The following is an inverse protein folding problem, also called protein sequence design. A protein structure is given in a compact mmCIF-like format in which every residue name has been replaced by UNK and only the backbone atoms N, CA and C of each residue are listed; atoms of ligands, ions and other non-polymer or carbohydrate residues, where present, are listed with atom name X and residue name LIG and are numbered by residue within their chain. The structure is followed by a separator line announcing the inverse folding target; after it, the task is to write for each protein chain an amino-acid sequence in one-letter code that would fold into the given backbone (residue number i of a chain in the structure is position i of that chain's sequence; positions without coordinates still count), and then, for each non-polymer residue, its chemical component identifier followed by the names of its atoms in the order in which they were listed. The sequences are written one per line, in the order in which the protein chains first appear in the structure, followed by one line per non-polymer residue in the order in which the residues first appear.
data_IF_367469272167
#
_entry.id   IF_367469272167
#
_cell.length_a   1.000
_cell.length_b   1.000
_cell.length_c   1.000
_cell.angle_alpha   90.00
_cell.angle_beta   90.00
_cell.angle_gamma   90.00
#
_symmetry.space_group_name_H-M   'P 1'
#
loop_
_entity.id
_entity.type
_entity.pdbx_description
1 polymer ?
#
# COMPACT_ATOMS: atom_id res chain seq x y z
N UNK A 1 68.26 10.92 30.99
CA UNK A 1 67.36 9.74 29.91
C UNK A 1 66.42 10.49 30.48
N UNK A 2 65.27 10.88 29.18
CA UNK A 2 64.26 10.94 29.04
C UNK A 2 63.86 11.44 27.69
N UNK A 3 63.40 10.06 26.61
CA UNK A 3 63.17 10.53 25.21
C UNK A 3 61.68 10.95 24.85
N UNK A 4 61.53 12.22 24.54
CA UNK A 4 60.95 12.77 24.07
C UNK A 4 60.45 12.24 22.34
N UNK A 5 59.40 10.67 22.62
CA UNK A 5 58.84 10.43 20.99
C UNK A 5 57.94 11.50 20.23
N UNK A 6 58.32 11.81 19.05
CA UNK A 6 57.70 12.55 18.09
C UNK A 6 56.47 11.32 17.81
N UNK A 7 55.47 11.71 17.96
CA UNK A 7 54.00 11.07 16.90
C UNK A 7 54.17 11.53 15.72
N UNK A 8 54.20 10.82 14.50
CA UNK A 8 54.29 11.11 13.34
C UNK A 8 52.62 11.06 13.17
N UNK A 9 51.70 12.73 12.69
CA UNK A 9 50.58 12.00 11.80
C UNK A 9 50.42 11.01 10.73
N UNK A 10 49.67 10.44 10.98
CA UNK A 10 49.17 9.30 9.92
C UNK A 10 48.04 10.12 9.22
N UNK A 11 47.99 10.71 7.88
CA UNK A 11 47.09 11.17 6.89
C UNK A 11 46.20 9.47 6.77
N UNK A 12 45.20 9.60 7.43
CA UNK A 12 43.64 8.81 6.63
C UNK A 12 43.57 9.31 5.76
N UNK A 13 43.41 8.90 4.58
CA UNK A 13 42.81 9.35 3.21
C UNK A 13 41.40 8.77 3.25
N UNK A 14 40.65 9.80 3.19
CA UNK A 14 39.08 9.92 2.79
C UNK A 14 38.83 8.76 1.50
N UNK A 15 38.49 7.88 2.11
CA UNK A 15 37.98 6.94 0.74
C UNK A 15 36.76 7.65 0.85
N UNK A 16 36.39 8.47 -0.29
CA UNK A 16 35.26 8.42 -0.94
C UNK A 16 34.47 7.06 -1.40
N UNK A 17 33.64 6.39 -0.22
CA UNK A 17 33.17 5.14 -0.57
C UNK A 17 31.26 5.55 -1.15
N UNK A 18 31.02 5.76 -2.48
CA UNK A 18 29.85 5.59 -2.92
C UNK A 18 29.18 5.02 -2.38
N UNK A 19 27.95 5.54 -1.46
CA UNK A 19 26.83 5.28 -0.93
C UNK A 19 25.81 5.11 -2.19
N UNK A 20 25.80 4.18 -2.68
CA UNK A 20 24.61 3.51 -3.29
C UNK A 20 23.56 2.54 -2.73
N UNK A 21 22.83 3.16 -2.89
CA UNK A 21 21.61 2.47 -3.23
C UNK A 21 20.53 2.29 -1.68
N UNK A 22 19.05 2.69 -1.62
CA UNK A 22 17.93 2.71 -1.07
C UNK A 22 16.93 2.78 -1.44
N UNK A 23 15.42 1.87 -1.48
CA UNK A 23 14.40 1.91 -1.72
C UNK A 23 13.20 1.31 -1.25
N UNK A 24 12.10 1.09 -1.58
CA UNK A 24 10.79 1.44 -0.74
C UNK A 24 9.34 0.73 -0.57
N UNK A 25 8.81 0.74 0.45
CA UNK A 25 7.60 0.01 0.84
C UNK A 25 7.09 -0.28 2.03
N UNK A 26 6.05 0.03 3.10
CA UNK A 26 5.91 -0.10 4.57
C UNK A 26 4.40 -0.94 4.99
N UNK A 27 5.26 -2.05 5.86
CA UNK A 27 4.20 -2.81 6.74
C UNK A 27 4.92 -3.16 8.36
N UNK A 28 4.33 -3.46 9.20
CA UNK A 28 5.20 -4.71 9.97
C UNK A 28 5.64 -5.55 9.43
N UNK A 29 6.82 -6.13 9.84
CA UNK A 29 7.27 -7.80 9.64
C UNK A 29 6.83 -9.06 10.12
N UNK A 30 6.24 -9.00 11.01
CA UNK A 30 5.67 -9.86 11.60
C UNK A 30 4.62 -10.33 11.82
N UNK A 31 3.79 -9.60 11.28
CA UNK A 31 2.13 -9.61 11.28
C UNK A 31 1.56 -9.38 12.96
N UNK A 32 0.10 -9.27 13.06
CA UNK A 32 -0.65 -9.16 14.55
C UNK A 32 -0.11 -10.98 14.50
N UNK A 33 -0.59 -10.82 16.19
CA UNK A 33 -0.11 -11.65 17.26
C UNK A 33 -1.16 -12.96 16.52
N UNK A 34 -2.45 -12.07 16.67
CA UNK A 34 -3.58 -12.87 16.00
C UNK A 34 -3.14 -13.54 14.57
N UNK A 35 -2.82 -13.07 13.52
CA UNK A 35 -2.21 -13.35 12.44
C UNK A 35 -1.75 -15.26 12.44
N UNK A 36 -0.62 -14.94 13.47
CA UNK A 36 0.63 -15.75 13.80
C UNK A 36 0.04 -17.04 14.22
N UNK A 37 -0.59 -16.71 15.45
CA UNK A 37 -1.74 -17.87 16.80
C UNK A 37 -2.43 -18.77 15.07
N UNK A 38 -3.21 -17.93 14.19
CA UNK A 38 -4.07 -18.65 13.59
C UNK A 38 -3.67 -19.13 12.40
N UNK A 39 -2.38 -18.70 11.79
CA UNK A 39 -1.82 -19.61 11.17
C UNK A 39 -0.94 -20.56 11.84
N UNK A 40 -1.04 -20.70 12.66
CA UNK A 40 -0.79 -22.04 13.74
C UNK A 40 -1.69 -22.76 13.67
N UNK A 41 -2.18 -22.28 14.48
CA UNK A 41 -3.73 -23.15 14.08
C UNK A 41 -4.60 -23.70 13.11
N UNK A 42 -4.14 -23.39 11.52
CA UNK A 42 -4.56 -23.70 10.32
C UNK A 42 -3.45 -24.19 9.60
N UNK A 43 -2.24 -24.83 10.72
CA UNK A 43 -0.65 -25.61 10.12
C UNK A 43 -0.34 -24.69 9.30
N UNK A 44 -0.42 -23.42 9.10
CA UNK A 44 0.55 -22.72 7.91
C UNK A 44 2.17 -22.12 8.36
N UNK A 45 2.75 -22.31 8.29
CA UNK A 45 4.06 -22.09 8.48
C UNK A 45 4.70 -20.95 8.38
N UNK A 46 4.97 -19.89 8.96
CA UNK A 46 5.77 -19.10 9.04
C UNK A 46 7.45 -19.51 8.78
N UNK A 47 7.61 -19.25 7.67
CA UNK A 47 9.26 -19.37 7.02
C UNK A 47 9.63 -17.82 7.26
N UNK A 48 9.58 -17.39 8.20
CA UNK A 48 10.40 -16.05 8.28
C UNK A 48 11.77 -16.66 8.83
N UNK A 49 12.59 -17.00 7.91
CA UNK A 49 14.10 -17.44 7.78
C UNK A 49 14.87 -15.63 7.38
N UNK A 50 14.67 -15.10 8.33
CA UNK A 50 15.14 -13.19 7.83
C UNK A 50 16.44 -13.27 8.40
N UNK A 51 17.16 -13.66 7.57
CA UNK A 51 19.07 -12.48 7.66
C UNK A 51 18.53 -10.89 7.77
N UNK A 52 18.79 -10.05 8.72
CA UNK A 52 18.03 -8.56 9.24
C UNK A 52 19.19 -7.99 8.30
N UNK A 53 19.39 -8.22 7.07
CA UNK A 53 20.61 -7.72 6.14
C UNK A 53 19.89 -7.72 4.38
N UNK A 54 18.71 -7.86 4.54
CA UNK A 54 18.08 -7.70 3.33
C UNK A 54 17.14 -6.41 3.36
N UNK A 55 17.20 -5.79 2.05
CA UNK A 55 16.69 -4.49 1.66
C UNK A 55 15.77 -4.21 1.74
N UNK A 56 15.05 -5.39 1.55
CA UNK A 56 13.42 -5.55 1.24
C UNK A 56 12.68 -5.66 2.56
N UNK A 57 13.41 -5.33 3.40
CA UNK A 57 13.10 -5.92 5.10
C UNK A 57 12.82 -4.56 5.73
N UNK A 58 13.83 -3.77 5.16
CA UNK A 58 13.84 -2.17 5.64
C UNK A 58 12.91 -2.05 5.30
N UNK A 59 12.50 -1.89 4.46
CA UNK A 59 11.12 -1.86 3.28
C UNK A 59 10.04 -1.36 4.15
N UNK A 60 9.79 -2.59 4.24
CA UNK A 60 8.23 -3.23 4.93
C UNK A 60 8.69 -3.26 6.61
N UNK A 61 8.60 -2.07 7.40
CA UNK A 61 8.99 -2.08 8.56
C UNK A 61 8.46 -1.16 9.56
N UNK A 62 7.63 -0.07 9.18
CA UNK A 62 7.03 0.58 9.77
C UNK A 62 5.34 0.94 9.83
N UNK A 63 5.22 0.67 10.52
CA UNK A 63 3.14 0.15 11.23
C UNK A 63 2.31 1.41 10.50
N UNK A 64 2.84 2.66 9.65
CA UNK A 64 2.19 3.83 9.31
C UNK A 64 0.44 3.53 9.01
N UNK A 65 0.16 2.58 7.92
CA UNK A 65 -0.99 2.03 7.87
C UNK A 65 -1.91 1.29 9.17
N UNK A 66 -1.21 0.75 9.73
CA UNK A 66 -2.14 0.07 10.54
C UNK A 66 -2.08 1.46 11.31
N UNK A 67 -1.34 2.16 12.14
CA UNK A 67 -1.16 3.22 12.95
C UNK A 67 -2.34 4.37 12.78
N UNK A 68 -2.55 4.35 11.32
CA UNK A 68 -3.99 5.23 11.23
C UNK A 68 -5.02 4.56 10.90
N UNK A 69 -4.97 3.43 10.68
CA UNK A 69 -6.15 2.78 10.72
C UNK A 69 -6.90 2.27 12.23
N UNK A 70 -5.98 2.01 13.60
CA UNK A 70 -6.27 2.06 14.80
C UNK A 70 -6.74 3.43 15.21
N UNK A 71 -6.15 4.69 14.23
CA UNK A 71 -6.99 6.13 14.89
C UNK A 71 -8.24 6.20 14.48
N UNK A 72 -8.49 5.48 13.27
CA UNK A 72 -9.94 5.34 12.31
C UNK A 72 -11.13 4.55 13.02
N UNK A 73 -10.17 3.76 14.21
CA UNK A 73 -11.27 2.87 14.62
C UNK A 73 -10.92 3.60 16.57
N UNK A 74 -10.50 4.74 16.59
CA UNK A 74 -10.79 5.42 18.12
C UNK A 74 -9.52 5.28 19.15
N UNK A 75 -8.48 4.94 18.19
CA UNK A 75 -7.05 5.03 19.41
C UNK A 75 -6.63 6.18 19.31
N UNK A 76 -7.15 6.91 20.73
CA UNK A 76 -6.69 7.95 21.20
C UNK A 76 -5.30 8.64 21.63
N UNK A 77 -4.79 7.18 21.51
CA UNK A 77 -3.17 6.87 21.95
C UNK A 77 -2.49 7.95 21.41
N UNK A 78 -1.10 7.73 22.08
CA UNK A 78 0.09 8.20 21.25
C UNK A 78 0.21 7.55 19.83
N UNK A 79 0.72 8.18 18.91
CA UNK A 79 1.38 7.37 17.35
C UNK A 79 2.10 5.95 17.62
N UNK A 80 2.69 5.52 19.24
CA UNK A 80 3.46 4.53 19.79
C UNK A 80 2.62 3.89 19.95
N UNK A 81 1.22 4.02 20.88
CA UNK A 81 0.61 3.06 20.96
C UNK A 81 -0.36 2.86 19.95
N UNK A 82 -0.60 3.56 19.01
CA UNK A 82 -1.74 3.32 17.91
C UNK A 82 -0.96 2.52 16.91
N UNK A 83 0.49 2.55 17.08
CA UNK A 83 1.06 1.77 15.81
C UNK A 83 0.95 0.60 16.20
N UNK A 84 0.16 -0.13 17.13
CA UNK A 84 0.52 -1.77 17.82
C UNK A 84 -0.69 -2.37 16.83
N UNK A 85 -0.09 -3.20 15.91
CA UNK A 85 -0.89 -3.74 15.01
C UNK A 85 -2.22 -4.66 15.92
N UNK A 86 -1.42 -5.21 16.63
CA UNK A 86 -2.19 -5.84 17.78
C UNK A 86 -3.29 -4.99 18.81
N UNK A 87 -3.57 -4.17 18.35
CA UNK A 87 -4.35 -3.40 19.48
C UNK A 87 -5.68 -3.13 18.56
N UNK A 88 -7.11 -3.96 19.75
CA UNK A 88 -8.26 -4.34 19.13
C UNK A 88 -9.32 -3.16 18.53
N UNK A 89 -8.64 -1.98 18.70
CA UNK A 89 -9.81 -0.84 18.09
C UNK A 89 -10.32 -1.04 16.69
N UNK A 90 -9.10 -1.73 15.55
CA UNK A 90 -9.44 -1.79 14.21
C UNK A 90 -9.80 -3.28 14.13
N UNK A 91 -9.28 -4.60 15.16
CA UNK A 91 -9.06 -5.58 14.79
C UNK A 91 -8.56 -6.32 13.80
N UNK A 92 -7.95 -7.68 14.06
CA UNK A 92 -6.82 -8.20 12.83
C UNK A 92 -7.30 -8.11 12.08
N UNK A 93 -8.81 -8.43 11.59
CA UNK A 93 -9.03 -8.79 10.10
C UNK A 93 -8.82 -7.75 9.22
N UNK A 94 -9.73 -6.11 9.85
CA UNK A 94 -9.23 -5.02 9.25
C UNK A 94 -7.70 -4.68 9.11
N UNK A 95 -6.85 -4.53 9.91
CA UNK A 95 -5.63 -4.72 9.78
C UNK A 95 -5.25 -5.46 8.73
N UNK A 96 -5.76 -7.02 8.63
CA UNK A 96 -4.61 -8.10 7.49
C UNK A 96 -5.43 -7.54 6.24
N UNK A 97 -6.41 -6.46 6.13
CA UNK A 97 -6.90 -5.93 4.63
C UNK A 97 -6.02 -4.87 4.08
N UNK A 98 -6.10 -4.25 5.39
CA UNK A 98 -5.07 -2.91 5.09
C UNK A 98 -3.70 -3.25 4.55
N UNK A 99 -3.21 -4.26 5.29
CA UNK A 99 -1.66 -4.78 4.98
C UNK A 99 -1.61 -5.57 3.14
N UNK A 100 -3.17 -5.72 2.56
CA UNK A 100 -3.61 -6.55 1.44
C UNK A 100 -2.82 -5.37 0.19
N UNK A 101 -2.53 -4.23 0.18
CA UNK A 101 -2.49 -4.18 -1.16
C UNK A 101 -0.55 -4.18 -1.13
N UNK A 102 0.05 -4.45 -0.06
CA UNK A 102 1.21 -4.33 0.12
C UNK A 102 1.95 -5.11 0.07
N UNK A 103 0.85 -5.97 0.52
CA UNK A 103 1.01 -7.72 1.15
C UNK A 103 0.34 -8.58 0.07
N UNK A 104 0.09 -8.68 -1.22
CA UNK A 104 -1.36 -9.48 -1.63
C UNK A 104 -0.97 -10.85 -1.45
N UNK A 105 -1.43 -11.43 -0.97
CA UNK A 105 -0.99 -13.55 -0.96
C UNK A 105 -0.98 -13.65 -2.56
N UNK A 106 -0.79 -14.36 -2.99
CA UNK A 106 -1.17 -15.57 -4.21
C UNK A 106 -0.18 -17.02 -3.64
N UNK A 107 -0.83 -17.64 -5.26
CA UNK A 107 0.19 -18.90 -5.24
C UNK A 107 0.62 -18.72 -6.27
N UNK A 108 2.27 -18.67 -6.38
CA UNK A 108 2.98 -18.77 -6.87
C UNK A 108 2.61 -19.89 -8.68
N UNK A 109 3.34 -19.13 -9.58
CA UNK A 109 2.76 -19.62 -10.46
C UNK A 109 4.19 -20.31 -11.21
N UNK A 110 4.36 -20.89 -12.05
CA UNK A 110 5.28 -22.25 -12.82
C UNK A 110 6.80 -21.75 -12.25
N UNK A 111 6.81 -19.91 -12.85
CA UNK A 111 8.19 -18.87 -13.33
C UNK A 111 8.61 -18.78 -12.07
N UNK A 112 7.23 -17.75 -10.96
CA UNK A 112 7.94 -17.60 -9.61
C UNK A 112 8.34 -18.17 -8.69
N UNK A 113 8.15 -20.20 -9.23
CA UNK A 113 9.04 -20.83 -8.80
C UNK A 113 10.19 -21.02 -8.26
N UNK A 114 10.69 -20.65 -9.45
CA UNK A 114 11.91 -21.07 -10.24
C UNK A 114 12.56 -20.14 -9.42
N UNK A 115 12.11 -18.76 -8.70
CA UNK A 115 12.62 -17.50 -8.13
C UNK A 115 13.13 -18.62 -6.38
N UNK A 116 14.55 -18.39 -6.30
CA UNK A 116 14.99 -18.77 -5.26
C UNK A 116 14.28 -18.36 -3.89
N UNK A 117 14.35 -19.57 -3.09
CA UNK A 117 13.67 -19.46 -2.26
C UNK A 117 11.88 -19.33 -1.79
N UNK A 118 11.45 -20.18 -3.16
CA UNK A 118 10.11 -20.08 -3.35
C UNK A 118 10.35 -21.47 -3.31
N UNK A 119 8.80 -21.66 -2.78
CA UNK A 119 8.21 -22.92 -2.60
C UNK A 119 7.11 -23.19 -3.62
N UNK A 120 6.95 -23.55 -4.50
CA UNK A 120 5.68 -23.43 -5.31
C UNK A 120 4.43 -24.11 -4.45
N UNK A 121 4.46 -24.89 -3.49
CA UNK A 121 3.27 -25.77 -3.09
C UNK A 121 2.50 -25.08 -2.03
N UNK A 122 3.37 -23.54 -1.41
CA UNK A 122 2.66 -22.70 -0.80
C UNK A 122 2.44 -21.40 -1.34
N UNK A 123 1.67 -20.53 -0.64
CA UNK A 123 0.86 -19.48 -1.29
C UNK A 123 2.59 -18.33 -0.77
N UNK A 124 2.97 -17.13 -1.27
CA UNK A 124 3.87 -16.12 -1.28
C UNK A 124 2.98 -15.05 -0.67
N UNK A 125 3.63 -14.52 0.47
CA UNK A 125 3.42 -13.61 1.15
C UNK A 125 4.73 -13.31 2.28
N UNK A 126 4.69 -12.38 2.39
CA UNK A 126 5.88 -11.35 3.19
C UNK A 126 6.25 -12.45 4.59
N UNK A 127 5.12 -12.52 5.39
CA UNK A 127 5.47 -13.80 6.66
C UNK A 127 5.41 -15.45 6.09
N UNK A 128 4.77 -15.04 5.02
CA UNK A 128 4.57 -17.25 4.79
C UNK A 128 5.64 -17.48 4.22
N UNK A 129 6.35 -16.93 3.48
CA UNK A 129 7.56 -17.02 2.32
C UNK A 129 8.29 -15.72 1.98
N UNK A 130 9.22 -15.18 3.00
CA UNK A 130 9.48 -14.02 3.15
C UNK A 130 10.82 -13.72 1.89
N UNK A 131 11.84 -15.14 2.27
CA UNK A 131 12.59 -15.19 0.98
C UNK A 131 12.38 -15.00 -0.36
N UNK A 132 11.12 -16.01 -0.26
CA UNK A 132 10.49 -15.78 -1.20
C UNK A 132 9.96 -14.62 -2.00
N UNK A 133 9.02 -13.76 -1.44
CA UNK A 133 8.70 -12.66 -1.26
C UNK A 133 9.49 -11.56 -1.99
N UNK A 134 10.66 -11.01 -1.07
CA UNK A 134 11.61 -10.71 -1.01
C UNK A 134 12.39 -10.56 -2.46
N UNK A 135 13.08 -11.53 -2.89
CA UNK A 135 13.08 -11.81 -4.31
C UNK A 135 12.54 -11.93 -5.39
N UNK A 136 11.28 -12.19 -4.89
CA UNK A 136 10.02 -11.72 -6.59
C UNK A 136 9.94 -10.29 -6.86
N UNK A 137 10.18 -9.72 -5.21
CA UNK A 137 10.06 -7.87 -5.19
C UNK A 137 10.98 -7.24 -5.83
N UNK A 138 12.74 -7.68 -5.29
CA UNK A 138 13.84 -7.01 -6.06
C UNK A 138 13.81 -7.32 -7.77
N UNK A 139 13.34 -8.52 -7.81
CA UNK A 139 13.25 -8.96 -9.19
C UNK A 139 12.59 -8.13 -10.18
N UNK A 140 11.21 -7.87 -9.50
CA UNK A 140 9.91 -7.07 -9.99
C UNK A 140 10.44 -5.66 -10.62
N UNK A 141 11.48 -5.08 -9.23
CA UNK A 141 12.08 -3.93 -9.13
C UNK A 141 13.01 -3.36 -10.04
N UNK A 142 13.71 -4.23 -9.92
CA UNK A 142 15.01 -4.51 -11.34
C UNK A 142 14.44 -4.35 -12.96
N UNK A 143 13.50 -5.46 -13.14
CA UNK A 143 12.49 -5.66 -14.34
C UNK A 143 11.81 -4.32 -15.10
N UNK A 144 11.35 -3.62 -14.01
CA UNK A 144 10.23 -2.65 -14.03
C UNK A 144 11.62 -1.21 -14.03
N UNK A 145 12.31 -1.04 -13.68
CA UNK A 145 13.47 0.03 -13.95
C UNK A 145 14.07 -0.08 -15.24
N UNK A 146 14.13 -1.11 -16.03
CA UNK A 146 14.46 -1.26 -17.51
C UNK A 146 13.26 -1.02 -18.52
N UNK A 147 12.19 -1.90 -17.76
CA UNK A 147 10.68 -1.65 -18.51
C UNK A 147 9.81 -1.80 -17.80
N UNK A 148 8.74 -0.83 -17.60
CA UNK A 148 8.30 0.04 -17.38
C UNK A 148 7.10 -0.78 -17.47
N UNK A 149 6.83 -1.20 -18.46
CA UNK A 149 5.08 -2.06 -19.33
C UNK A 149 5.39 -3.36 -19.09
N UNK A 150 6.29 -4.19 -18.51
CA UNK A 150 6.72 -5.55 -18.13
C UNK A 150 5.51 -6.01 -17.20
N UNK A 151 5.00 -5.43 -16.41
CA UNK A 151 4.12 -5.93 -15.06
C UNK A 151 2.22 -5.40 -15.75
N UNK A 152 2.15 -4.73 -16.96
CA UNK A 152 1.35 -4.30 -17.76
C UNK A 152 -0.17 -5.53 -17.84
N UNK A 153 -0.89 -5.85 -16.87
CA UNK A 153 -1.47 -6.90 -17.09
C UNK A 153 -1.03 -9.06 -17.62
N UNK A 154 0.84 -8.52 -16.56
CA UNK A 154 1.30 -9.76 -16.83
C UNK A 154 2.17 -9.87 -15.28
N UNK A 155 2.00 -11.10 -15.03
CA UNK A 155 2.98 -10.85 -13.60
C UNK A 155 2.02 -11.62 -12.23
N UNK A 156 2.75 -11.37 -11.05
CA UNK A 156 2.06 -12.16 -9.51
C UNK A 156 1.72 -11.09 -9.56
N UNK A 157 0.47 -11.06 -8.34
CA UNK A 157 0.16 -9.44 -7.40
C UNK A 157 1.30 -8.44 -6.96
N UNK A 158 2.21 -9.11 -6.55
CA UNK A 158 2.91 -8.05 -5.94
C UNK A 158 3.82 -7.07 -6.98
N UNK A 159 4.36 -8.11 -8.07
CA UNK A 159 4.54 -7.50 -9.51
C UNK A 159 3.64 -6.41 -10.15
N UNK A 160 2.37 -6.61 -10.26
CA UNK A 160 1.43 -6.26 -10.86
C UNK A 160 0.83 -5.20 -9.55
N UNK A 161 1.06 -4.43 -8.04
CA UNK A 161 0.60 -3.54 -7.55
C UNK A 161 1.56 -2.88 -7.38
N UNK A 162 2.92 -3.48 -7.81
CA UNK A 162 3.89 -2.72 -7.22
C UNK A 162 4.53 -1.77 -8.15
N UNK A 163 4.35 -2.53 -9.25
CA UNK A 163 5.11 -1.98 -10.45
C UNK A 163 4.52 -2.21 -12.01
N UNK A 164 2.93 -2.46 -11.67
CA UNK A 164 2.47 -2.61 -12.96
C UNK A 164 1.39 -2.03 -13.38
N UNK A 165 -0.07 -2.60 -13.49
CA UNK A 165 -1.53 -1.89 -14.43
C UNK A 165 -2.22 -2.27 -13.05
N UNK A 166 -1.73 -2.19 -11.38
CA UNK A 166 -2.37 -2.59 -10.48
C UNK A 166 -1.72 -1.62 -9.55
N UNK A 167 -0.98 -0.48 -10.00
CA UNK A 167 -0.42 0.48 -9.13
C UNK A 167 -1.61 1.28 -8.15
N UNK A 168 -2.92 1.33 -8.89
CA UNK A 168 -4.07 2.23 -8.64
C UNK A 168 -4.46 1.35 -7.19
N UNK A 169 -4.21 0.09 -6.64
CA UNK A 169 -4.12 0.19 -5.75
C UNK A 169 -3.53 0.68 -4.25
N UNK A 170 -2.72 1.61 -4.87
CA UNK A 170 -1.73 2.65 -3.89
C UNK A 170 -2.03 4.13 -4.29
N UNK A 171 -3.45 4.14 -4.75
CA UNK A 171 -3.44 5.81 -5.56
C UNK A 171 -2.82 5.95 -6.58
N UNK A 172 -1.34 5.35 -6.81
CA UNK A 172 -0.84 5.62 -7.99
C UNK A 172 -1.46 5.24 -9.51
N UNK A 173 -0.57 6.33 -10.63
CA UNK A 173 -1.01 5.84 -12.01
C UNK A 173 0.14 4.89 -11.89
N UNK A 174 -0.68 3.59 -13.39
CA UNK A 174 0.31 2.77 -13.51
C UNK A 174 1.28 3.08 -14.83
N UNK A 175 1.21 4.34 -15.15
CA UNK A 175 2.22 4.53 -16.19
C UNK A 175 2.44 6.45 -15.92
N UNK A 176 3.61 6.94 -16.78
CA UNK A 176 3.75 8.30 -16.68
C UNK A 176 3.28 8.71 -17.67
N UNK A 177 2.04 10.07 -17.87
CA UNK A 177 1.94 10.85 -18.50
C UNK A 177 0.18 10.13 -18.65
N UNK A 178 -0.07 8.87 -17.69
CA UNK A 178 -1.68 8.85 -17.70
C UNK A 178 -2.25 10.05 -16.95
N UNK A 179 -3.56 10.19 -17.86
CA UNK A 179 -4.26 11.34 -17.12
C UNK A 179 -5.01 11.31 -15.91
N UNK A 180 -5.10 12.15 -14.96
CA UNK A 180 -5.71 11.41 -13.60
C UNK A 180 -7.29 11.09 -13.42
N UNK A 181 -7.77 11.13 -14.43
CA UNK A 181 -9.42 10.43 -14.21
C UNK A 181 -9.20 9.13 -15.29
N UNK A 182 -8.03 8.73 -15.85
CA UNK A 182 -7.66 7.29 -15.74
C UNK A 182 -7.51 6.76 -14.42
N UNK A 183 -6.28 7.14 -13.69
CA UNK A 183 -5.81 6.49 -12.16
C UNK A 183 -7.26 6.66 -11.36
N UNK A 184 -8.08 7.21 -11.42
CA UNK A 184 -9.40 8.25 -10.42
C UNK A 184 -10.31 6.96 -10.53
N UNK A 185 -10.79 6.62 -12.75
CA UNK A 185 -11.79 5.52 -12.95
C UNK A 185 -11.17 4.17 -11.89
N UNK A 186 -9.57 4.17 -11.80
CA UNK A 186 -9.41 2.41 -11.41
C UNK A 186 -9.68 2.45 -10.36
N UNK A 187 -9.05 3.58 -9.47
CA UNK A 187 -8.90 3.93 -8.00
C UNK A 187 -10.94 3.21 -7.86
N UNK A 188 -11.83 4.39 -8.26
CA UNK A 188 -12.82 4.09 -7.83
C UNK A 188 -13.63 2.91 -8.39
N UNK A 189 -12.93 1.98 -9.53
CA UNK A 189 -13.36 0.37 -9.79
C UNK A 189 -12.71 -0.15 -8.38
N UNK A 190 -11.68 -0.05 -8.20
CA UNK A 190 -11.27 -0.83 -6.88
C UNK A 190 -11.89 -0.48 -5.83
N UNK A 191 -12.53 0.87 -5.58
CA UNK A 191 -13.33 0.90 -4.62
C UNK A 191 -14.78 0.28 -4.36
N UNK A 192 -15.53 0.67 -5.38
CA UNK A 192 -16.82 -0.43 -5.96
C UNK A 192 -16.44 -1.80 -5.13
N UNK A 193 -15.54 -2.57 -5.84
CA UNK A 193 -15.54 -3.56 -5.71
C UNK A 193 -14.74 -4.03 -3.94
N UNK A 194 -14.16 -3.54 -3.62
CA UNK A 194 -13.49 -3.69 -2.22
C UNK A 194 -15.34 -3.13 -0.96
N UNK A 195 -15.99 -2.07 -1.80
CA UNK A 195 -17.06 -1.99 -0.84
C UNK A 195 -17.98 -3.03 -1.15
N UNK A 196 -18.05 -3.73 -2.15
CA UNK A 196 -19.49 -4.50 -3.02
C UNK A 196 -19.16 -5.94 -1.53
N UNK A 197 -17.84 -6.30 -1.60
CA UNK A 197 -17.32 -7.83 -0.74
C UNK A 197 -17.73 -7.51 0.58
N UNK A 198 -17.31 -5.78 1.19
CA UNK A 198 -17.65 -5.53 2.59
C UNK A 198 -18.78 -5.52 3.18
N UNK A 199 -20.02 -4.65 1.98
CA UNK A 199 -21.02 -4.75 2.14
C UNK A 199 -21.46 -5.93 2.00
N UNK A 200 -21.34 -7.48 1.12
CA UNK A 200 -21.90 -8.60 0.70
C UNK A 200 -22.73 -8.05 -0.81
N UNK A 201 -22.56 -7.44 -1.28
CA UNK A 201 -23.01 -7.40 -2.72
C UNK A 201 -22.26 -8.55 -3.68
N UNK A 202 -20.74 -9.17 -3.60
CA UNK A 202 -19.70 -9.50 -3.49
C UNK A 202 -19.54 -11.02 -2.57
N UNK A 203 -20.68 -12.32 -2.54
CA UNK A 203 -19.92 -12.98 -2.13
C UNK A 203 -18.76 -13.88 -2.16
N UNK A 204 -18.30 -14.72 -1.31
CA UNK A 204 -16.79 -15.27 -1.08
C UNK A 204 -16.70 -16.17 -2.65
N UNK A 205 -17.51 -16.63 -2.91
CA UNK A 205 -17.63 -17.57 -3.87
C UNK A 205 -17.90 -16.64 -5.79
N UNK A 206 -17.89 -15.24 -5.49
CA UNK A 206 -17.64 -14.81 -6.76
C UNK A 206 -16.63 -14.69 -7.79
N UNK A 207 -16.60 -15.43 -8.91
CA UNK A 207 -15.55 -15.27 -9.83
C UNK A 207 -15.14 -13.71 -10.19
N UNK A 208 -13.86 -13.36 -10.08
CA UNK A 208 -13.54 -11.76 -10.36
C UNK A 208 -13.57 -11.93 -11.68
N UNK A 209 -13.67 -13.11 -12.43
CA UNK A 209 -14.12 -12.71 -14.03
C UNK A 209 -15.79 -12.60 -14.12
N UNK A 210 -16.82 -12.12 -13.19
CA UNK A 210 -18.11 -12.22 -13.12
C UNK A 210 -18.63 -11.01 -12.71
N UNK A 211 -17.84 -10.52 -11.92
CA UNK A 211 -17.72 -8.84 -11.74
C UNK A 211 -18.30 -7.91 -12.64
N UNK A 212 -19.23 -7.28 -12.52
CA UNK A 212 -19.79 -6.06 -13.40
C UNK A 212 -19.66 -4.78 -12.76
N UNK A 213 -18.24 -4.22 -12.36
CA UNK A 213 -18.45 -2.55 -12.94
C UNK A 213 -16.54 -2.45 -14.14
N UNK A 214 -17.22 -1.70 -14.76
CA UNK A 214 -16.40 -0.96 -15.63
C UNK A 214 -15.19 -0.98 -15.72
N UNK A 215 -14.16 -1.69 -16.46
CA UNK A 215 -12.97 -1.69 -16.36
C UNK A 215 -12.51 -2.96 -15.58
N UNK A 216 -13.21 -3.68 -14.82
CA UNK A 216 -12.96 -4.68 -14.28
C UNK A 216 -12.06 -5.99 -15.14
N UNK A 217 -12.28 -6.40 -16.19
CA UNK A 217 -12.10 -7.01 -16.95
C UNK A 217 -10.26 -7.03 -17.19
N UNK A 218 -10.49 -6.00 -17.72
CA UNK A 218 -8.72 -5.22 -18.02
C UNK A 218 -7.41 -5.63 -16.77
N UNK A 219 -8.15 -5.78 -15.62
CA UNK A 219 -7.08 -6.08 -14.50
C UNK A 219 -7.32 -7.05 -13.83
N UNK A 220 -8.45 -7.84 -13.27
CA UNK A 220 -8.89 -8.92 -12.75
C UNK A 220 -10.02 -9.77 -13.29
N UNK A 221 -9.41 -10.52 -15.04
CA UNK A 221 -10.15 -11.42 -15.57
C UNK A 221 -9.81 -12.95 -15.44
N UNK A 222 -8.98 -13.46 -14.60
CA UNK A 222 -8.58 -14.89 -14.00
C UNK A 222 -9.91 -15.22 -13.07
N UNK A 223 -9.78 -17.10 -13.31
CA UNK A 223 -10.28 -17.80 -12.31
C UNK A 223 -10.18 -17.96 -11.04
N UNK A 224 -9.88 -17.13 -10.43
CA UNK A 224 -9.87 -17.10 -8.82
C UNK A 224 -11.56 -16.39 -8.55
N UNK A 225 -11.48 -16.52 -7.12
CA UNK A 225 -12.88 -15.85 -6.16
C UNK A 225 -12.26 -14.87 -5.67
N UNK A 226 -13.58 -14.00 -5.07
CA UNK A 226 -13.32 -13.08 -3.93
C UNK A 226 -12.57 -13.61 -2.90
N UNK A 227 -12.83 -14.98 -1.77
CA UNK A 227 -12.23 -15.63 -1.38
C UNK A 227 -10.66 -16.04 -1.41
N UNK A 228 -10.38 -16.46 -2.99
CA UNK A 228 -8.76 -15.94 -3.35
C UNK A 228 -8.43 -15.48 -3.51
N UNK A 229 -8.72 -13.93 -3.99
CA UNK A 229 -8.25 -12.77 -4.02
C UNK A 229 -7.32 -12.50 -2.28
N UNK A 230 -8.82 -12.22 -1.32
CA UNK A 230 -8.34 -11.79 0.27
C UNK A 230 -7.69 -12.86 0.99
N UNK A 231 -8.10 -14.22 0.84
CA UNK A 231 -7.90 -15.50 2.25
C UNK A 231 -6.71 -16.56 1.48
N UNK A 232 -6.18 -16.32 0.36
CA UNK A 232 -5.84 -17.46 0.15
C UNK A 232 -4.21 -17.81 0.30
N UNK A 233 -4.08 -18.75 1.02
CA UNK A 233 -2.66 -19.25 2.35
C UNK A 233 -3.00 -18.42 3.90
N UNK A 234 -4.62 -18.14 3.83
CA UNK A 234 -4.70 -17.21 5.25
C UNK A 234 -6.50 -17.95 5.33
N UNK A 235 -6.66 -19.15 5.48
CA UNK A 235 -7.82 -20.22 5.77
C UNK A 235 -8.68 -18.93 7.00
N UNK A 236 -8.05 -18.54 7.77
CA UNK A 236 -8.22 -17.89 8.56
C UNK A 236 -9.60 -16.38 8.96
N UNK A 237 -8.75 -15.76 7.30
CA UNK A 237 -9.65 -14.73 7.50
C UNK A 237 -10.94 -14.82 6.10
N UNK A 238 -11.51 -15.93 5.68
CA UNK A 238 -12.26 -16.51 4.47
C UNK A 238 -13.90 -16.29 5.66
N UNK A 239 -13.64 -16.01 6.82
CA UNK A 239 -15.37 -15.80 7.63
C UNK A 239 -15.38 -14.27 7.64
N UNK A 240 -14.14 -13.82 7.26
CA UNK A 240 -14.48 -12.22 7.45
C UNK A 240 -13.38 -11.54 6.44
N UNK A 241 -13.56 -12.23 5.50
CA UNK A 241 -13.33 -11.05 3.99
C UNK A 241 -13.81 -9.56 3.78
N UNK A 242 -15.32 -9.61 4.37
CA UNK A 242 -15.92 -8.42 4.42
C UNK A 242 -14.90 -7.18 5.15
N UNK A 243 -14.41 -7.96 6.13
CA UNK A 243 -13.49 -6.91 6.90
C UNK A 243 -12.05 -6.62 6.23
N UNK A 244 -11.41 -7.75 5.69
CA UNK A 244 -10.48 -7.83 5.27
C UNK A 244 -10.63 -6.64 3.83
N UNK A 245 -11.65 -6.65 2.84
CA UNK A 245 -11.96 -5.79 1.83
C UNK A 245 -11.76 -4.42 2.32
N UNK A 246 -12.56 -3.75 3.23
CA UNK A 246 -12.54 -2.76 3.80
C UNK A 246 -11.55 -1.91 4.15
N UNK A 247 -10.57 -3.40 5.01
CA UNK A 247 -9.20 -2.64 5.37
C UNK A 247 -8.43 -2.48 3.83
N UNK A 248 -8.54 -3.14 2.95
CA UNK A 248 -7.54 -2.48 1.43
C UNK A 248 -8.40 -1.53 1.02
N UNK A 249 -9.57 -1.09 1.50
CA UNK A 249 -10.36 0.29 0.61
C UNK A 249 -9.23 1.22 1.79
N UNK A 250 -9.39 1.13 3.51
CA UNK A 250 -8.57 1.84 4.07
C UNK A 250 -7.30 2.36 3.51
N UNK A 251 -6.50 1.15 3.32
CA UNK A 251 -5.42 1.45 2.59
C UNK A 251 -5.20 2.56 1.44
N UNK A 252 -6.06 2.00 0.35
CA UNK A 252 -5.92 2.72 -0.52
C UNK A 252 -6.75 4.20 -0.89
N UNK A 253 -7.06 4.34 0.64
CA UNK A 253 -7.65 6.19 0.90
C UNK A 253 -6.22 6.24 1.85
N UNK A 254 -5.56 5.90 2.42
CA UNK A 254 -4.62 6.67 3.09
C UNK A 254 -3.33 6.76 2.38
N UNK A 255 -3.14 5.96 1.48
CA UNK A 255 -1.89 6.24 0.19
C UNK A 255 -2.38 7.14 -0.52
N UNK A 256 -3.28 7.86 -0.93
CA UNK A 256 -3.90 9.25 -1.73
C UNK A 256 -3.64 9.74 -0.65
N UNK A 257 -3.23 10.26 0.69
CA UNK A 257 -2.85 11.12 1.36
C UNK A 257 -1.12 11.35 1.73
N UNK A 258 -0.78 10.39 1.02
CA UNK A 258 0.90 10.43 1.06
C UNK A 258 1.57 11.28 -0.27
N UNK A 259 2.11 11.82 -0.16
CA UNK A 259 3.02 12.94 -1.43
C UNK A 259 3.54 12.17 -2.17
N UNK A 260 3.83 10.59 -1.53
CA UNK A 260 4.27 10.14 -2.78
C UNK A 260 4.00 8.98 -3.67
N UNK A 261 2.65 9.44 -3.12
CA UNK A 261 1.64 8.48 -4.13
C UNK A 261 0.45 9.45 -5.01
N UNK A 262 0.70 10.62 -4.22
CA UNK A 262 -0.55 11.65 -5.12
C UNK A 262 0.02 12.87 -4.62
N UNK A 263 -0.40 14.38 -5.37
CA UNK A 263 -0.15 15.22 -5.19
C UNK A 263 -1.61 15.77 -4.97
N UNK A 264 -1.92 16.24 -3.71
CA UNK A 264 -2.91 17.36 -3.36
C UNK A 264 -2.51 18.63 -3.31
N UNK A 265 -3.54 19.28 -3.91
CA UNK A 265 -3.59 21.06 -3.60
C UNK A 265 -3.98 21.78 -2.18
N UNK A 266 -2.74 22.06 -1.79
CA UNK A 266 -3.10 23.43 -0.43
C UNK A 266 -4.88 23.27 0.37
N UNK A 267 -5.35 23.11 0.73
CA UNK A 267 -6.76 23.16 1.66
C UNK A 267 -7.37 24.42 1.04
N UNK A 268 -8.49 24.74 0.67
CA UNK A 268 -9.18 25.70 1.02
C UNK A 268 -10.20 25.89 1.94
N UNK A 269 -9.97 26.90 3.05
CA UNK A 269 -11.28 26.92 3.94
C UNK A 269 -12.56 27.13 2.77
N UNK A 270 -13.24 26.27 3.84
CA UNK A 270 -14.64 26.48 3.34
C UNK A 270 -14.84 25.89 1.56
N UNK A 271 -13.79 25.31 1.00
CA UNK A 271 -14.09 24.28 -0.11
C UNK A 271 -15.38 23.12 0.39
N UNK A 272 -16.14 23.27 -0.16
CA UNK A 272 -16.88 21.85 -0.15
C UNK A 272 -17.19 20.56 -1.14
N UNK A 273 -17.70 19.72 -0.63
CA UNK A 273 -17.81 17.94 -1.74
C UNK A 273 -19.44 18.16 -1.69
N UNK A 274 -20.21 17.14 -2.04
CA UNK A 274 -21.65 16.79 -1.88
C UNK A 274 -22.66 17.66 -2.11
N UNK A 275 -22.72 18.70 -2.73
CA UNK A 275 -23.65 20.35 -3.10
C UNK A 275 -23.06 21.09 -1.82
N UNK A 276 -22.50 20.74 -0.98
CA UNK A 276 -21.98 21.66 0.18
C UNK A 276 -22.09 21.11 1.88
N UNK A 277 -21.99 19.63 1.57
CA UNK A 277 -22.39 18.70 2.82
C UNK A 277 -21.56 18.56 3.81
N UNK A 278 -20.02 18.43 3.16
CA UNK A 278 -19.20 17.82 3.70
C UNK A 278 -17.48 18.97 2.89
N UNK A 279 -16.36 18.53 3.86
CA UNK A 279 -15.66 19.68 3.67
C UNK A 279 -14.57 18.69 3.05
N UNK A 280 -13.95 19.50 1.51
CA UNK A 280 -12.74 18.94 0.93
C UNK A 280 -11.31 18.29 1.48
N UNK A 281 -11.36 17.29 1.19
CA UNK A 281 -9.84 16.62 2.10
C UNK A 281 -8.45 16.85 1.35
N UNK A 282 -8.56 18.41 0.58
CA UNK A 282 -7.60 18.57 -0.33
C UNK A 282 -8.17 17.62 -1.74
N UNK A 283 -8.22 18.35 -2.92
CA UNK A 283 -8.65 18.32 -4.17
C UNK A 283 -7.20 17.48 -4.78
N UNK A 284 -6.90 16.35 -5.47
CA UNK A 284 -6.07 15.67 -6.32
C UNK A 284 -5.86 16.57 -7.33
N UNK A 285 -4.46 17.36 -7.66
CA UNK A 285 -3.51 17.87 -8.56
C UNK A 285 -3.20 16.45 -9.91
N UNK A 286 -2.54 15.79 -8.89
CA UNK A 286 -1.70 14.35 -9.65
C UNK A 286 -1.44 13.29 -8.77
N UNK A 287 -1.82 11.98 -9.55
CA UNK A 287 -1.62 10.82 -9.15
C UNK A 287 -0.35 10.36 -9.44
N UNK A 288 0.85 10.17 -8.87
CA UNK A 288 2.25 10.00 -9.00
C UNK A 288 2.19 8.74 -9.76
N UNK A 289 3.22 8.45 -10.54
CA UNK A 289 3.45 6.89 -11.42
C UNK A 289 4.74 6.95 -10.31
N UNK A 290 5.21 5.04 -9.67
CA UNK A 290 6.23 4.89 -9.14
C UNK A 290 7.47 4.43 -10.22
N UNK A 291 7.53 4.32 -11.98
CA UNK A 291 8.15 3.72 -12.47
C UNK A 291 9.99 4.88 -12.32
N UNK A 292 10.14 6.31 -11.59
CA UNK A 292 10.67 6.80 -12.08
C UNK A 292 10.94 8.06 -10.75
N UNK A 293 10.39 7.28 -9.77
CA UNK A 293 10.68 7.57 -8.77
C UNK A 293 11.66 7.17 -7.94
N UNK A 294 12.51 8.15 -7.28
CA UNK A 294 13.47 7.94 -6.15
C UNK A 294 12.69 7.22 -5.07
N UNK A 295 13.07 6.02 -5.11
CA UNK A 295 12.43 5.00 -3.83
C UNK A 295 12.64 5.24 -2.49
N UNK A 296 14.17 5.87 -2.30
CA UNK A 296 14.15 6.66 -0.98
C UNK A 296 13.30 7.60 -0.36
N UNK A 297 13.15 8.86 -1.34
CA UNK A 297 12.23 9.50 -0.90
C UNK A 297 10.95 9.37 -1.01
N UNK A 298 10.27 8.26 -1.39
CA UNK A 298 9.15 7.70 -1.71
C UNK A 298 9.06 6.95 -0.15
N UNK A 299 10.09 6.49 0.13
CA UNK A 299 10.12 5.45 1.75
C UNK A 299 9.84 6.34 2.79
N UNK A 300 10.58 7.96 2.39
CA UNK A 300 10.38 8.07 3.72
C UNK A 300 9.52 9.29 4.11
N UNK A 301 8.36 9.79 2.81
CA UNK A 301 7.38 9.85 2.48
C UNK A 301 5.84 9.10 3.28
N UNK A 302 6.22 7.39 3.11
CA UNK A 302 4.95 6.87 3.59
C UNK A 302 5.29 6.53 5.38
N UNK A 303 6.49 7.00 5.74
CA UNK A 303 6.85 6.90 7.07
C UNK A 303 6.11 7.49 8.71
N UNK A 304 5.70 6.94 9.30
CA UNK A 304 4.89 7.07 10.37
C UNK A 304 5.25 8.49 10.88
N UNK A 305 6.68 8.66 10.68
CA UNK A 305 7.06 10.13 10.80
C UNK A 305 6.48 11.07 10.07
N UNK A 306 6.40 11.15 8.59
CA UNK A 306 5.63 11.79 8.15
C UNK A 306 3.91 12.21 7.99
N UNK A 307 3.62 10.63 8.08
CA UNK A 307 2.20 10.62 8.52
C UNK A 307 1.13 11.28 9.72
N UNK A 308 2.36 11.05 10.84
CA UNK A 308 2.01 12.15 11.95
C UNK A 308 1.86 13.34 11.65
N UNK A 309 3.29 14.01 11.05
CA UNK A 309 3.15 15.80 10.48
C UNK A 309 1.99 15.72 9.62
N UNK A 310 1.31 15.19 8.66
CA UNK A 310 0.28 15.42 7.80
C UNK A 310 -1.38 15.31 8.78
N UNK A 311 -1.34 14.71 9.76
CA UNK A 311 -2.40 14.45 11.13
C UNK A 311 -2.41 15.72 11.23
N UNK A 312 -1.34 16.36 11.99
CA UNK A 312 -1.10 18.15 12.04
C UNK A 312 -1.36 18.88 11.42
N UNK A 313 -1.18 18.63 10.27
CA UNK A 313 -1.16 19.60 9.31
C UNK A 313 -2.56 19.89 8.78
N UNK A 314 -3.56 19.28 8.40
CA UNK A 314 -4.45 19.26 7.73
C UNK A 314 -5.99 18.85 8.16
N UNK A 315 -7.05 19.44 8.08
CA UNK A 315 -8.19 19.95 8.75
C UNK A 315 -9.46 19.72 7.89
N UNK A 316 -10.11 18.92 6.78
CA UNK A 316 -10.26 17.22 7.63
C UNK A 316 -8.95 16.76 7.56
N UNK A 317 -8.79 15.22 7.51
CA UNK A 317 -7.57 14.41 7.96
C UNK A 317 -8.29 13.20 7.01
N UNK A 318 -7.20 12.26 6.70
CA UNK A 318 -7.24 11.34 6.16
C UNK A 318 -7.76 10.29 7.24
N UNK A 319 -7.69 10.10 8.53
CA UNK A 319 -8.46 9.69 9.83
C UNK A 319 -9.59 10.19 10.12
N UNK A 320 -10.27 11.51 9.44
CA UNK A 320 -11.53 11.70 9.58
C UNK A 320 -12.03 11.20 8.00
N UNK A 321 -11.41 10.70 6.75
CA UNK A 321 -12.05 10.45 5.99
C UNK A 321 -12.30 9.01 5.89
N UNK A 322 -11.47 8.18 6.75
CA UNK A 322 -11.84 6.74 7.13
C UNK A 322 -12.89 6.74 8.56
N UNK A 323 -12.71 7.37 9.15
CA UNK A 323 -13.78 7.18 10.49
C UNK A 323 -15.07 7.49 9.24
N UNK A 324 -15.29 8.24 8.09
CA UNK A 324 -16.64 8.67 7.58
C UNK A 324 -16.94 7.17 6.91
N UNK A 325 -15.87 6.67 6.16
CA UNK A 325 -16.78 5.35 5.63
C UNK A 325 -16.85 4.15 7.16
N UNK A 326 -16.14 4.07 7.72
CA UNK A 326 -16.21 2.88 8.68
C UNK A 326 -17.74 3.70 9.01
N UNK A 327 -18.26 4.61 9.36
CA UNK A 327 -19.69 5.47 9.98
C UNK A 327 -20.75 4.76 8.44
N UNK A 328 -20.19 4.77 7.27
CA UNK A 328 -21.34 4.49 6.06
C UNK A 328 -21.36 3.03 6.35
N UNK A 329 -20.39 2.23 6.76
CA UNK A 329 -20.16 0.56 6.72
C UNK A 329 -21.01 0.33 7.91
N UNK A 330 -21.25 1.05 8.94
CA UNK A 330 -21.72 0.95 10.41
C UNK A 330 -23.56 1.32 10.00
N UNK A 331 -23.80 2.17 9.20
CA UNK A 331 -25.01 2.75 8.90
C UNK A 331 -25.56 1.45 7.79
N UNK A 332 -24.65 0.80 7.53
CA UNK A 332 -25.12 -0.31 6.01
C UNK A 332 -25.31 0.31 4.85
N UNK A 333 -24.66 2.11 4.62
CA UNK A 333 -25.08 2.07 3.30
C UNK A 333 -24.33 1.46 2.18
N UNK A 334 -25.14 1.55 0.60
CA UNK A 334 -25.15 0.74 -0.16
C UNK A 334 -23.93 1.78 -1.11
N UNK A 335 -23.22 0.83 -2.40
CA UNK A 335 -22.55 1.53 -2.74
C UNK A 335 -22.92 2.85 -3.54
N UNK A 336 -24.10 3.12 -3.90
CA UNK A 336 -24.66 4.45 -4.27
C UNK A 336 -24.84 5.79 -3.54
N UNK A 337 -24.82 5.55 -2.17
CA UNK A 337 -24.20 6.34 -1.02
C UNK A 337 -23.02 6.48 -1.01
N UNK A 338 -21.85 5.88 -1.18
CA UNK A 338 -20.86 5.97 -0.64
C UNK A 338 -20.17 6.55 -1.60
N UNK A 339 -20.12 6.10 -2.64
CA UNK A 339 -19.55 6.99 -4.39
C UNK A 339 -19.61 8.48 -4.45
N UNK A 340 -20.59 9.25 -4.07
CA UNK A 340 -20.34 10.80 -3.80
C UNK A 340 -19.24 11.27 -2.90
N UNK A 341 -19.29 10.63 -2.13
CA UNK A 341 -18.20 10.93 -1.32
C UNK A 341 -16.60 10.51 -1.26
N UNK A 342 -16.22 9.22 -2.19
CA UNK A 342 -15.11 8.67 -2.37
C UNK A 342 -14.67 9.84 -3.69
N UNK A 343 -15.60 10.03 -4.51
CA UNK A 343 -15.48 10.83 -6.03
C UNK A 343 -15.42 12.25 -5.54
N UNK A 344 -16.39 12.90 -4.62
CA UNK A 344 -16.39 14.15 -5.25
C UNK A 344 -15.79 14.68 -3.54
N UNK A 345 -15.19 14.58 -2.69
CA UNK A 345 -14.31 14.40 -1.81
C UNK A 345 -12.89 13.70 -1.56
N UNK A 346 -12.65 12.65 -1.39
CA UNK A 346 -11.71 12.21 -1.40
C UNK A 346 -10.60 11.81 -2.52
N UNK A 347 -11.41 11.67 -3.31
CA UNK A 347 -10.67 11.68 -5.30
C UNK A 347 -11.20 12.30 -5.82
N UNK A 348 -11.35 13.88 -4.91
CA UNK A 348 -11.56 15.01 -5.73
C UNK A 348 -10.10 15.41 -6.58
N UNK A 349 -10.62 15.58 -8.25
CA UNK A 349 -9.45 16.14 -9.09
C UNK A 349 -9.85 17.50 -8.79
N UNK A 350 -8.37 18.42 -8.66
CA UNK A 350 -8.71 19.71 -8.80
C UNK A 350 -8.77 20.27 -10.13
N UNK A 351 -9.60 21.36 -10.44
CA UNK A 351 -9.74 22.08 -11.50
C UNK A 351 -8.33 22.44 -13.04
N UNK A 352 -7.15 22.38 -12.08
CA UNK A 352 -6.15 21.97 -13.33
C UNK A 352 -5.15 20.88 -12.26
N UNK A 353 -5.17 20.07 -13.63
CA UNK A 353 -4.48 18.82 -13.29
C UNK A 353 -3.20 18.01 -14.41
N UNK A 354 -2.32 17.77 -13.56
CA UNK A 354 -0.89 17.33 -14.27
C UNK A 354 -0.96 15.75 -14.66
N UNK A 355 -0.51 15.46 -15.52
CA UNK A 355 -0.34 13.65 -16.06
C UNK A 355 0.25 13.28 -15.34
N UNK A 356 0.41 12.17 -15.09
CA UNK A 356 1.28 11.41 -13.78
C UNK A 356 2.89 11.35 -14.24
N UNK A 357 3.36 11.92 -13.38
CA UNK A 357 4.58 11.65 -13.03
C UNK A 357 5.64 11.09 -12.02
N UNK A 358 6.92 11.10 -11.85
CA UNK A 358 6.95 10.82 -10.19
C UNK A 358 6.69 11.64 -9.47
N UNK A 359 6.15 13.05 -9.51
CA UNK A 359 6.03 13.96 -8.23
C UNK A 359 7.75 14.64 -8.59
N UNK A 360 7.30 15.96 -8.39
CA UNK A 360 8.79 17.10 -8.28
C UNK A 360 9.49 16.50 -6.81
N UNK A 361 8.92 16.05 -5.93
CA UNK A 361 9.70 15.62 -5.22
C UNK A 361 10.65 14.28 -4.57
N UNK A 362 10.30 13.55 -5.81
CA UNK A 362 10.04 12.06 -5.59
C UNK A 362 10.82 12.16 -7.03
N UNK A 363 11.56 12.57 -7.79
CA UNK A 363 11.67 12.41 -9.46
C UNK A 363 13.76 12.21 -8.84
N UNK A 364 14.10 10.57 -9.74
CA UNK A 364 15.83 10.58 -9.40
C UNK A 364 16.08 11.89 -9.38
N UNK A 365 17.25 12.07 -8.61
CA UNK A 365 18.14 13.21 -9.03
C UNK A 365 19.32 12.67 -10.44
N UNK A 366 19.00 13.99 -11.22
CA UNK A 366 19.91 14.05 -12.31
C UNK A 366 21.03 13.52 -12.27
N UNK A 367 22.38 12.43 -12.39
CA UNK A 367 23.22 12.47 -12.50
C UNK A 367 24.12 13.48 -12.45
N UNK A 368 24.74 14.13 -12.03
CA UNK A 368 25.50 15.57 -12.74
C UNK A 368 26.89 14.80 -12.57
#
# INVERSE_FOLDING_TARGET
MNKHKAVSGVVWGVLLGCIGQANAFQLSPDGTLAEREMAKKYGVSYKATVPFASFALHNFSDPAHEALTQKIYGCDGDWQDCSNPNLENAGAYVIAGVRWNDDPVFMPGAEDAKTKGCDGRYSVGFISQTRCWVNLFEKAEDISASDPMAFMGAGNYISRSHFGDLQFLHAMASQEGDAPEKTKREIMMWAEFAWGVADGTYPLNTYLKDIQIEGWEQHFNNGQTVQDLFAVGRPWLRANVNQVAFGSLLHLVQDSFAGGHAQRREEILGDKCMGGAEAVLGRIEEFHSYARQDHAKHKDDDASSVARLMLMAHEPDVVDAGKKLRGFIADRKKWAEVRPYLDECVFALANETTPASAGDGYKLEANR
#
